data_IF_816817129226
#
_entry.id   IF_816817129226
#
_cell.length_a   1.000
_cell.length_b   1.000
_cell.length_c   1.000
_cell.angle_alpha   90.00
_cell.angle_beta   90.00
_cell.angle_gamma   90.00
#
_symmetry.space_group_name_H-M   'P 1'
#
loop_
_entity.id
_entity.type
_entity.pdbx_description
1 polymer ?
#
# COMPACT_ATOMS: atom_id res chain seq x y z
N UNK A 1 -4.76 31.92 5.23
CA UNK A 1 -4.00 31.03 6.67
C UNK A 1 -5.07 30.16 6.61
N UNK A 2 -5.05 29.05 7.02
CA UNK A 2 -5.79 28.30 8.00
C UNK A 2 -5.96 28.03 9.33
N UNK A 3 -6.78 28.08 9.91
CA UNK A 3 -7.50 28.74 11.50
C UNK A 3 -6.49 27.70 12.67
N UNK A 4 -5.97 26.71 11.80
CA UNK A 4 -5.29 25.81 12.54
C UNK A 4 -3.83 25.54 12.64
N UNK A 5 -3.50 26.48 11.77
CA UNK A 5 -2.15 27.47 11.90
C UNK A 5 -1.86 28.53 13.13
N UNK A 6 -3.20 28.73 14.08
CA UNK A 6 -2.89 29.71 14.99
C UNK A 6 -3.20 29.28 15.81
N UNK A 7 -3.39 28.48 16.50
CA UNK A 7 -3.24 27.48 18.11
C UNK A 7 -2.05 26.91 18.68
N UNK A 8 -1.80 27.50 19.33
CA UNK A 8 -0.86 27.49 20.16
C UNK A 8 -0.66 26.17 21.44
N UNK A 9 -1.96 24.78 20.86
CA UNK A 9 -2.12 23.90 21.68
C UNK A 9 -2.30 22.60 20.49
N UNK A 10 -1.80 23.05 19.26
CA UNK A 10 -1.98 22.02 18.14
C UNK A 10 -0.90 22.45 17.70
N UNK A 11 -0.07 20.62 17.19
CA UNK A 11 0.79 19.89 16.38
C UNK A 11 0.55 19.44 14.85
N UNK A 12 0.42 20.08 14.06
CA UNK A 12 0.44 19.76 12.43
C UNK A 12 1.53 19.13 12.05
N UNK A 13 1.38 17.73 10.71
CA UNK A 13 1.86 17.09 10.42
C UNK A 13 1.73 17.03 8.81
N UNK A 14 2.88 17.17 7.92
CA UNK A 14 2.24 17.41 6.42
C UNK A 14 1.86 15.84 6.03
N UNK A 15 0.92 15.08 6.36
CA UNK A 15 1.11 13.45 6.22
C UNK A 15 2.86 12.78 6.20
N UNK A 16 3.47 12.94 7.43
CA UNK A 16 4.90 12.42 7.19
C UNK A 16 5.02 10.78 8.55
N UNK A 17 3.58 10.73 9.10
CA UNK A 17 3.58 9.61 9.75
C UNK A 17 4.51 8.05 8.82
N UNK A 18 4.35 7.63 7.71
CA UNK A 18 5.31 7.04 7.68
C UNK A 18 6.26 7.33 6.38
N UNK A 19 6.85 8.64 6.78
CA UNK A 19 8.33 9.02 6.06
C UNK A 19 9.51 9.00 6.27
N UNK A 20 9.54 7.95 7.23
CA UNK A 20 10.73 7.24 7.46
C UNK A 20 11.68 6.56 6.08
N UNK A 21 12.81 6.97 6.40
CA UNK A 21 13.50 5.69 4.70
C UNK A 21 13.40 4.51 4.57
N UNK A 22 13.23 3.57 6.08
CA UNK A 22 13.49 2.86 5.70
C UNK A 22 12.14 1.99 5.75
N UNK A 23 10.75 2.65 6.07
CA UNK A 23 9.47 2.35 5.95
C UNK A 23 9.19 2.87 4.59
N UNK A 24 9.79 3.76 3.88
CA UNK A 24 9.25 4.35 2.71
C UNK A 24 9.85 3.31 1.73
N UNK A 25 10.95 2.85 1.69
CA UNK A 25 11.87 1.37 1.74
C UNK A 25 11.34 0.22 1.34
N UNK A 26 10.76 -0.33 2.17
CA UNK A 26 10.22 -1.75 2.83
C UNK A 26 8.58 -1.60 2.28
N UNK A 27 7.45 -0.56 2.03
CA UNK A 27 7.06 -0.25 1.44
C UNK A 27 7.06 -0.30 -0.26
N UNK A 28 7.54 -0.11 -0.46
CA UNK A 28 8.16 -0.49 -2.32
C UNK A 28 8.58 -1.48 -2.53
N UNK A 29 9.17 -1.82 -2.08
CA UNK A 29 9.29 -3.72 -1.74
C UNK A 29 8.41 -4.62 -1.90
N UNK A 30 7.45 -4.36 -0.60
CA UNK A 30 6.09 -4.73 -0.08
C UNK A 30 5.22 -4.54 -1.63
N UNK A 31 5.26 -3.47 -2.13
CA UNK A 31 4.06 -3.12 -3.23
C UNK A 31 4.84 -4.42 -4.49
N UNK A 32 5.76 -4.05 -5.15
CA UNK A 32 6.50 -4.95 -5.75
C UNK A 32 6.27 -6.23 -6.05
N UNK A 33 6.93 -7.09 -4.53
CA UNK A 33 6.71 -7.99 -4.51
C UNK A 33 5.10 -8.90 -4.44
N UNK A 34 4.27 -7.89 -3.66
CA UNK A 34 2.91 -8.18 -4.06
C UNK A 34 2.35 -8.52 -5.60
N UNK A 35 2.63 -7.38 -6.17
CA UNK A 35 2.79 -7.28 -8.05
C UNK A 35 3.06 -8.68 -8.39
N UNK A 36 4.30 -8.90 -8.34
CA UNK A 36 5.12 -10.39 -8.78
C UNK A 36 3.60 -11.78 -8.44
N UNK A 37 3.88 -11.60 -7.47
CA UNK A 37 2.77 -12.80 -6.51
C UNK A 37 1.75 -12.49 -7.74
N UNK A 38 0.88 -11.80 -7.76
CA UNK A 38 -0.23 -11.76 -9.01
C UNK A 38 -0.15 -12.27 -9.85
N UNK A 39 1.18 -11.56 -10.89
CA UNK A 39 1.45 -11.99 -12.24
C UNK A 39 2.27 -13.43 -12.08
N UNK A 40 2.60 -14.15 -11.43
CA UNK A 40 3.13 -15.41 -11.07
C UNK A 40 1.87 -16.25 -10.58
N UNK A 41 0.26 -15.75 -10.82
CA UNK A 41 -0.97 -16.68 -10.43
C UNK A 41 -0.35 -16.63 -8.66
N UNK A 42 0.28 -16.50 -8.05
CA UNK A 42 0.01 -16.64 -6.17
C UNK A 42 -0.93 -15.40 -5.75
N UNK A 43 -1.35 -15.84 -4.60
CA UNK A 43 -2.19 -14.93 -3.87
C UNK A 43 -0.62 -14.02 -2.94
N UNK A 44 -0.96 -12.14 -3.06
CA UNK A 44 -0.19 -11.80 -2.20
C UNK A 44 -0.39 -11.64 -0.91
N UNK A 45 0.57 -11.09 -0.17
CA UNK A 45 -0.11 -11.46 1.49
C UNK A 45 -1.17 -10.70 1.99
N UNK A 46 -0.96 -9.14 0.95
CA UNK A 46 -2.48 -8.21 1.87
C UNK A 46 -3.03 -8.08 0.79
N UNK A 47 -4.07 -9.39 0.45
CA UNK A 47 -4.78 -8.96 -0.83
C UNK A 47 -6.12 -8.44 -0.21
N UNK A 48 -6.25 -7.13 0.30
CA UNK A 48 -7.68 -6.09 0.73
C UNK A 48 -9.01 -6.64 0.13
N UNK A 49 -9.14 -6.83 -1.04
CA UNK A 49 -10.47 -7.30 -1.58
C UNK A 49 -10.12 -9.30 -1.83
N UNK A 50 -10.31 -10.15 -1.19
CA UNK A 50 -10.37 -11.11 -1.40
C UNK A 50 -11.24 -12.27 -2.42
N UNK A 51 -12.70 -11.61 -2.29
CA UNK A 51 -13.48 -11.80 -3.53
C UNK A 51 -13.26 -11.26 -4.81
N UNK A 52 -12.17 -11.00 -5.10
CA UNK A 52 -12.12 -10.64 -6.29
C UNK A 52 -11.00 -11.95 -7.24
N UNK A 53 -11.10 -13.05 -6.58
CA UNK A 53 -10.44 -13.90 -6.58
C UNK A 53 -11.92 -15.21 -7.51
N UNK A 54 -12.74 -14.54 -6.88
CA UNK A 54 -13.79 -15.49 -7.43
C UNK A 54 -14.32 -14.92 -9.16
N UNK A 55 -14.05 -13.47 -8.98
CA UNK A 55 -14.41 -12.88 -10.06
C UNK A 55 -13.62 -13.54 -11.40
N UNK A 56 -11.60 -12.90 -10.84
CA UNK A 56 -10.88 -13.16 -11.36
C UNK A 56 -9.91 -14.30 -10.86
N UNK A 57 -9.63 -14.90 -11.18
CA UNK A 57 -8.94 -16.44 -10.49
C UNK A 57 -7.54 -15.85 -10.73
N UNK A 58 -6.53 -16.41 -9.97
CA UNK A 58 -5.47 -15.94 -10.07
C UNK A 58 -4.31 -16.58 -11.60
N UNK A 59 -5.21 -17.70 -11.31
CA UNK A 59 -4.37 -18.54 -12.83
C UNK A 59 -4.72 -17.74 -13.93
N UNK A 60 -5.84 -17.24 -13.76
CA UNK A 60 -6.73 -16.34 -15.53
C UNK A 60 -5.08 -14.96 -15.80
N UNK A 61 -4.63 -14.82 -14.75
CA UNK A 61 -4.15 -13.26 -14.72
C UNK A 61 -2.81 -13.58 -14.60
N UNK A 62 -2.07 -14.86 -14.56
CA UNK A 62 -0.46 -15.06 -14.35
C UNK A 62 -0.50 -14.62 -16.07
N UNK A 63 0.69 -13.29 -15.97
CA UNK A 63 1.67 -13.65 -17.07
C UNK A 63 3.18 -13.65 -17.28
N UNK A 64 3.80 -13.90 -16.01
CA UNK A 64 4.87 -14.88 -15.64
C UNK A 64 5.01 -15.73 -14.94
#
# INVERSE_FOLDING_TARGET
DDPLLKLDNVVLTPHIGSASHDTRNRMSEYVAEGIIKVLKGEKPDNLFNPDVTKIKPLDEVKMI
#
